data_IF_913618453043
#
_entry.id   IF_913618453043
#
_cell.length_a   1.000
_cell.length_b   1.000
_cell.length_c   1.000
_cell.angle_alpha   90.00
_cell.angle_beta   90.00
_cell.angle_gamma   90.00
#
_symmetry.space_group_name_H-M   'P 1'
#
loop_
_entity.id
_entity.type
_entity.pdbx_description
1 polymer ?
#
# COMPACT_ATOMS: atom_id res chain seq x y z
N UNK A 1 7.20 -8.45 38.76
CA UNK A 1 7.84 -7.86 38.14
C UNK A 1 6.99 -7.93 36.82
N UNK A 2 6.21 -8.75 36.79
CA UNK A 2 5.11 -8.47 35.25
C UNK A 2 3.90 -8.01 35.29
N UNK A 3 3.12 -7.30 36.72
CA UNK A 3 1.89 -6.46 36.74
C UNK A 3 2.76 -5.13 36.19
N UNK A 4 3.72 -4.58 37.00
CA UNK A 4 4.38 -3.27 36.81
C UNK A 4 4.52 -3.02 35.06
N UNK A 5 5.36 -3.88 34.52
CA UNK A 5 5.34 -3.74 33.26
C UNK A 5 4.06 -3.80 32.17
N UNK A 6 3.15 -4.62 32.78
CA UNK A 6 1.42 -4.95 31.80
C UNK A 6 0.82 -3.22 32.00
N UNK A 7 0.96 -2.50 33.69
CA UNK A 7 0.41 -1.40 34.26
C UNK A 7 1.06 -0.25 32.92
N UNK A 8 2.73 -0.15 32.95
CA UNK A 8 3.50 0.52 31.57
C UNK A 8 3.15 0.41 30.22
N UNK A 9 2.43 -1.05 29.86
CA UNK A 9 2.36 -1.19 28.89
C UNK A 9 0.80 -0.60 28.48
N UNK A 10 -0.02 -0.83 29.44
CA UNK A 10 -1.17 -0.33 29.22
C UNK A 10 -1.32 1.39 29.62
N UNK A 11 -0.20 2.53 29.68
CA UNK A 11 -0.57 3.76 29.46
C UNK A 11 -0.11 4.00 28.15
N UNK A 12 0.31 3.27 27.24
CA UNK A 12 0.30 3.49 25.94
C UNK A 12 -0.80 3.52 24.96
N UNK A 13 -1.82 1.96 25.61
CA UNK A 13 -3.22 2.25 24.76
C UNK A 13 -3.81 3.29 24.15
N UNK A 14 -3.97 4.82 24.86
CA UNK A 14 -4.33 5.73 24.32
C UNK A 14 -3.79 5.99 23.40
N UNK A 15 -2.38 5.86 23.16
CA UNK A 15 -1.54 6.24 22.19
C UNK A 15 -1.99 5.32 20.43
N UNK A 16 -2.86 4.23 20.53
CA UNK A 16 -2.95 3.44 19.69
C UNK A 16 -4.89 4.52 19.31
N UNK A 17 -5.36 5.02 19.61
CA UNK A 17 -6.32 5.88 19.30
C UNK A 17 -5.92 6.78 18.53
N UNK A 18 -4.74 7.63 18.45
CA UNK A 18 -4.47 8.63 18.22
C UNK A 18 -4.38 9.01 16.54
N UNK A 19 -4.83 7.81 15.75
CA UNK A 19 -4.56 7.78 14.15
C UNK A 19 -6.77 8.10 14.06
N UNK A 20 -6.99 7.52 15.11
CA UNK A 20 -8.92 7.89 14.91
C UNK A 20 -9.01 9.70 15.35
N UNK A 21 -8.45 10.18 15.74
CA UNK A 21 -8.46 12.01 15.75
C UNK A 21 -8.12 12.30 14.36
N UNK A 22 -7.60 11.62 13.57
CA UNK A 22 -7.35 11.94 12.41
C UNK A 22 -8.49 11.86 11.99
N UNK A 23 -8.90 10.74 11.69
CA UNK A 23 -10.26 10.15 11.11
C UNK A 23 -11.37 10.74 11.55
N UNK A 24 -11.98 11.37 12.81
CA UNK A 24 -13.00 12.17 13.21
C UNK A 24 -12.79 13.70 12.72
N UNK A 25 -11.32 14.57 12.54
CA UNK A 25 -11.22 15.46 12.11
C UNK A 25 -11.19 15.49 10.37
N UNK A 26 -11.74 14.56 9.69
CA UNK A 26 -11.58 14.46 8.36
C UNK A 26 -12.81 13.99 8.39
N UNK A 27 -13.94 13.87 8.83
CA UNK A 27 -15.25 13.43 9.22
C UNK A 27 -15.69 15.07 9.68
N UNK A 28 -15.27 15.14 10.27
CA UNK A 28 -15.98 16.81 10.69
C UNK A 28 -15.40 17.79 9.30
N UNK A 29 -14.44 17.56 8.87
CA UNK A 29 -13.77 18.64 7.58
C UNK A 29 -15.32 17.89 6.64
N UNK A 30 -15.44 16.74 6.49
CA UNK A 30 -16.43 16.61 5.57
C UNK A 30 -17.86 17.03 6.08
N UNK A 31 -18.49 16.74 7.34
CA UNK A 31 -19.66 17.88 7.43
C UNK A 31 -19.77 19.49 7.27
N UNK A 32 -18.52 19.88 7.66
CA UNK A 32 -18.48 21.26 7.53
C UNK A 32 -18.35 21.45 6.20
N UNK A 33 -17.96 20.99 5.46
CA UNK A 33 -18.25 21.18 3.43
C UNK A 33 -19.86 21.06 3.37
N UNK A 34 -19.96 19.85 3.03
CA UNK A 34 -20.80 18.93 2.46
C UNK A 34 -22.06 19.21 3.43
N UNK A 35 -21.96 19.18 4.63
CA UNK A 35 -23.11 18.80 5.56
C UNK A 35 -23.30 17.22 6.21
N UNK A 36 -22.07 16.66 5.44
CA UNK A 36 -22.48 14.53 5.59
C UNK A 36 -21.02 14.68 5.92
N UNK A 37 -20.82 13.63 7.21
CA UNK A 37 -19.42 13.13 7.30
C UNK A 37 -19.05 12.08 6.84
N UNK A 38 -19.71 11.60 5.92
CA UNK A 38 -19.73 10.14 5.54
C UNK A 38 -19.77 10.94 3.54
N UNK A 39 -19.53 12.07 3.57
CA UNK A 39 -19.45 12.69 1.88
C UNK A 39 -18.57 11.88 1.17
N UNK A 40 -17.23 11.48 1.78
CA UNK A 40 -16.28 10.83 1.23
C UNK A 40 -16.65 9.53 -0.10
N UNK A 41 -17.54 8.65 1.02
CA UNK A 41 -18.11 7.42 0.19
C UNK A 41 -18.62 7.75 -0.99
N UNK A 42 -19.85 8.96 -0.70
CA UNK A 42 -20.57 9.46 -1.96
C UNK A 42 -19.78 9.33 -2.84
N UNK A 43 -18.32 10.40 -2.83
CA UNK A 43 -17.49 10.60 -4.12
C UNK A 43 -17.15 9.58 -4.46
N UNK A 44 -16.43 8.58 -3.71
CA UNK A 44 -15.97 7.03 -4.04
C UNK A 44 -17.04 6.44 -5.09
N UNK A 45 -17.88 6.40 -4.54
CA UNK A 45 -19.22 6.02 -5.68
C UNK A 45 -18.56 6.01 -7.07
N UNK A 46 -18.50 7.37 -7.39
CA UNK A 46 -18.32 7.97 -9.28
C UNK A 46 -17.11 7.01 -9.57
N UNK A 47 -15.96 6.77 -8.80
CA UNK A 47 -14.86 6.39 -9.07
C UNK A 47 -15.00 4.46 -9.25
N UNK A 48 -16.32 3.93 -9.01
CA UNK A 48 -16.95 2.67 -8.60
C UNK A 48 -15.88 1.70 -8.00
N UNK A 49 -15.48 2.25 -6.67
CA UNK A 49 -14.70 1.99 -5.87
C UNK A 49 -15.11 1.49 -4.31
N UNK A 50 -15.04 0.06 -4.65
CA UNK A 50 -15.99 -0.34 -3.10
C UNK A 50 -14.73 -1.85 -2.44
N UNK A 51 -15.27 -2.38 -1.08
CA UNK A 51 -14.55 -3.55 -1.30
C UNK A 51 -15.03 -4.48 -2.15
N UNK A 52 -13.93 -5.26 -2.41
CA UNK A 52 -13.66 -6.55 -2.80
C UNK A 52 -12.78 -7.40 -2.49
N UNK A 53 -12.91 -8.88 -2.09
CA UNK A 53 -11.75 -9.55 -2.17
C UNK A 53 -10.65 -9.38 -2.95
N UNK A 54 -9.25 -9.95 -2.39
CA UNK A 54 -7.66 -9.80 -3.02
C UNK A 54 -7.79 -10.48 -4.37
N UNK A 55 -8.01 -11.50 -4.18
CA UNK A 55 -9.15 -12.66 -5.07
C UNK A 55 -9.56 -11.79 -6.20
N UNK A 56 -10.29 -11.35 -6.33
CA UNK A 56 -11.00 -11.24 -6.97
C UNK A 56 -10.56 -9.74 -7.64
N UNK A 57 -9.97 -9.05 -7.03
CA UNK A 57 -9.35 -7.89 -7.17
C UNK A 57 -8.52 -8.21 -8.53
N UNK A 58 -7.28 -9.28 -8.09
CA UNK A 58 -6.26 -9.95 -8.66
C UNK A 58 -6.64 -10.36 -10.10
N UNK A 59 -7.73 -10.92 -10.06
CA UNK A 59 -8.44 -11.74 -11.34
C UNK A 59 -8.71 -10.62 -12.02
N UNK A 60 -9.22 -9.56 -12.24
CA UNK A 60 -9.84 -8.54 -12.61
C UNK A 60 -8.38 -7.79 -13.25
N UNK A 61 -7.94 -7.40 -12.76
CA UNK A 61 -6.07 -6.45 -13.16
C UNK A 61 -5.26 -7.24 -13.82
N UNK A 62 -5.66 -8.90 -14.00
CA UNK A 62 -5.05 -9.85 -14.74
C UNK A 62 -5.86 -10.04 -16.06
N UNK A 63 -7.19 -9.39 -15.90
CA UNK A 63 -8.43 -9.84 -16.94
C UNK A 63 -8.61 -8.49 -17.98
N UNK A 64 -7.65 -7.20 -17.28
CA UNK A 64 -7.88 -5.78 -17.94
C UNK A 64 -6.81 -6.25 -18.56
N UNK A 65 -5.20 -6.26 -18.23
CA UNK A 65 -4.34 -6.68 -18.64
C UNK A 65 -4.09 -7.13 -19.98
N UNK A 66 -4.64 -8.24 -20.10
CA UNK A 66 -5.34 -9.51 -20.92
C UNK A 66 -6.16 -8.65 -22.10
N UNK A 67 -7.11 -8.29 -21.67
CA UNK A 67 -7.82 -7.62 -22.98
C UNK A 67 -7.51 -6.73 -23.36
N UNK A 68 -6.33 -5.68 -22.36
CA UNK A 68 -6.33 -3.89 -22.80
C UNK A 68 -4.54 -4.65 -23.33
N UNK A 69 -3.79 -5.13 -23.33
CA UNK A 69 -2.73 -5.32 -23.68
C UNK A 69 -1.87 -3.96 -24.88
N UNK A 70 -3.14 -3.95 -26.11
CA UNK A 70 -2.32 -2.82 -26.86
C UNK A 70 -2.35 -1.52 -26.47
N UNK A 71 -3.05 -1.30 -25.67
CA UNK A 71 -3.75 -0.16 -24.62
C UNK A 71 -2.84 0.46 -23.72
N UNK A 72 -2.00 1.74 -23.25
CA UNK A 72 -1.45 2.88 -22.94
C UNK A 72 -1.62 2.06 -21.38
N UNK A 73 -2.85 1.96 -20.94
CA UNK A 73 -3.17 1.45 -19.89
C UNK A 73 -3.07 0.22 -19.13
N UNK A 74 -2.93 -0.28 -20.24
CA UNK A 74 -2.20 -2.11 -19.81
C UNK A 74 -1.18 -1.80 -19.12
N UNK A 75 0.32 -0.84 -19.63
CA UNK A 75 1.22 -0.90 -19.46
C UNK A 75 1.52 0.21 -18.22
N UNK A 76 0.46 1.08 -18.15
CA UNK A 76 0.60 2.21 -17.19
C UNK A 76 0.30 2.18 -16.00
N UNK A 77 -0.75 1.07 -16.45
CA UNK A 77 -1.79 0.74 -14.54
C UNK A 77 -1.56 -0.85 -14.89
N UNK A 78 -2.09 -1.24 -14.99
CA UNK A 78 -2.54 -3.06 -14.74
C UNK A 78 -1.35 -3.69 -14.70
N UNK A 79 -0.26 -3.90 -15.50
CA UNK A 79 0.87 -4.09 -15.27
C UNK A 79 2.00 -3.59 -13.89
N UNK A 80 1.92 -2.56 -14.08
CA UNK A 80 2.62 -2.04 -12.64
C UNK A 80 1.92 -2.15 -11.37
N UNK A 81 0.65 -2.32 -11.53
CA UNK A 81 -0.47 -2.76 -10.26
C UNK A 81 -0.04 -4.51 -9.87
N UNK A 82 -0.09 -5.18 -10.69
CA UNK A 82 0.36 -6.68 -10.73
C UNK A 82 1.95 -7.07 -10.03
N UNK A 83 2.84 -6.53 -10.57
CA UNK A 83 4.25 -6.20 -10.39
C UNK A 83 4.26 -5.74 -8.79
N UNK A 84 3.60 -4.62 -8.75
CA UNK A 84 3.82 -4.20 -7.41
C UNK A 84 3.35 -5.32 -6.70
N UNK A 85 2.22 -5.74 -6.46
CA UNK A 85 1.96 -6.88 -5.79
C UNK A 85 2.72 -8.04 -5.30
N UNK A 86 2.95 -8.62 -6.52
CA UNK A 86 4.26 -9.41 -6.87
C UNK A 86 5.34 -9.11 -5.65
N UNK A 87 5.81 -8.37 -6.23
CA UNK A 87 7.39 -7.30 -4.77
C UNK A 87 6.72 -7.72 -3.78
N UNK A 88 5.90 -6.53 -3.19
CA UNK A 88 5.31 -6.79 -1.78
C UNK A 88 5.18 -7.94 -0.95
N UNK A 89 4.59 -8.74 -1.93
CA UNK A 89 3.92 -10.03 -1.19
C UNK A 89 5.49 -11.07 -0.90
N UNK A 90 6.46 -10.78 -2.09
CA UNK A 90 7.97 -11.62 -2.51
C UNK A 90 8.64 -11.22 -0.99
N UNK A 91 8.99 -9.59 -0.70
CA UNK A 91 9.14 -8.47 0.54
C UNK A 91 8.70 -9.61 1.85
N UNK A 92 7.38 -9.45 1.71
CA UNK A 92 6.49 -10.20 3.14
C UNK A 92 6.92 -11.57 3.09
N UNK A 93 7.03 -12.96 1.90
CA UNK A 93 7.03 -13.98 2.26
C UNK A 93 8.46 -14.21 2.96
N UNK A 94 9.58 -13.36 1.70
CA UNK A 94 10.85 -13.79 2.10
C UNK A 94 11.54 -13.22 3.63
N UNK A 95 10.81 -11.82 4.15
CA UNK A 95 10.98 -11.57 5.53
C UNK A 95 10.15 -12.09 6.86
N UNK A 96 9.39 -13.37 6.04
CA UNK A 96 8.70 -14.23 7.46
C UNK A 96 9.78 -15.49 7.43
N UNK A 97 10.77 -15.25 6.77
CA UNK A 97 11.65 -16.35 6.68
C UNK A 97 12.85 -15.82 7.51
N UNK A 98 13.09 -15.04 7.98
CA UNK A 98 14.28 -14.26 8.28
C UNK A 98 13.54 -13.89 9.28
N UNK A 99 13.93 -15.02 11.11
CA UNK A 99 13.67 -14.82 12.08
C UNK A 99 14.01 -13.71 13.05
N UNK A 100 14.35 -12.65 12.32
CA UNK A 100 14.78 -11.45 13.10
C UNK A 100 13.69 -10.06 12.83
N UNK A 101 12.64 -10.91 12.55
CA UNK A 101 11.78 -9.26 12.03
C UNK A 101 10.49 -9.72 13.24
N UNK A 102 9.97 -8.52 13.81
CA UNK A 102 9.15 -8.70 14.63
C UNK A 102 7.54 -8.89 13.81
N UNK A 103 7.06 -9.66 14.72
CA UNK A 103 5.52 -11.00 14.36
C UNK A 103 4.79 -9.29 14.14
N UNK A 104 4.53 -8.28 14.99
CA UNK A 104 3.79 -7.38 15.16
C UNK A 104 3.73 -6.42 13.23
N UNK A 105 5.22 -6.17 13.04
CA UNK A 105 5.64 -5.29 11.94
C UNK A 105 5.25 -6.64 10.71
N UNK A 106 5.32 -7.53 10.71
CA UNK A 106 4.92 -8.75 9.52
C UNK A 106 3.27 -8.85 9.59
N UNK A 107 2.61 -8.38 10.55
CA UNK A 107 1.11 -8.90 10.62
C UNK A 107 0.69 -7.85 10.18
N UNK A 108 1.02 -6.48 10.27
CA UNK A 108 0.90 -5.16 10.03
C UNK A 108 0.73 -5.10 8.80
N UNK A 109 2.42 -5.69 8.05
CA UNK A 109 2.53 -5.33 6.66
C UNK A 109 1.96 -6.31 5.58
N UNK A 110 1.09 -7.31 6.41
CA UNK A 110 0.24 -8.65 5.45
C UNK A 110 -1.03 -7.92 5.85
N UNK A 111 -1.87 -7.14 6.74
CA UNK A 111 -2.87 -6.37 6.49
C UNK A 111 -2.66 -5.27 5.98
N UNK A 112 -2.29 -4.63 5.56
CA UNK A 112 -1.87 -3.36 5.16
C UNK A 112 -1.47 -3.67 3.46
N UNK A 113 -0.99 -4.82 3.08
CA UNK A 113 -1.06 -5.05 1.86
C UNK A 113 -2.64 -5.90 1.36
N UNK A 114 -3.54 -6.58 2.16
CA UNK A 114 -4.74 -6.97 1.83
C UNK A 114 -5.95 -5.96 1.74
N UNK A 115 -5.13 -4.91 3.32
CA UNK A 115 -6.57 -3.80 2.65
C UNK A 115 -6.61 -3.10 1.43
N UNK A 116 -5.34 -2.80 1.00
CA UNK A 116 -4.72 -1.89 -0.16
C UNK A 116 -5.43 -2.78 -1.32
N UNK A 117 -5.13 -4.35 -1.59
CA UNK A 117 -5.70 -4.97 -2.67
C UNK A 117 -7.06 -5.37 -2.52
N UNK A 118 -8.05 -4.95 -1.26
CA UNK A 118 -9.07 -5.53 -1.20
C UNK A 118 -10.23 -4.39 -2.00
N UNK A 119 -9.99 -3.43 -3.02
CA UNK A 119 -10.79 -2.63 -3.46
C UNK A 119 -11.07 -3.23 -4.90
N UNK A 120 -12.47 -2.82 -4.84
CA UNK A 120 -12.23 -2.76 -6.97
C UNK A 120 -11.85 -1.66 -7.74
N UNK A 121 -11.71 -1.49 -8.87
CA UNK A 121 -11.07 -0.39 -9.52
C UNK A 121 -9.55 0.35 -8.40
N UNK A 122 -8.83 -0.71 -8.82
CA UNK A 122 -7.16 -0.10 -8.16
C UNK A 122 -6.91 0.12 -9.33
N UNK A 123 -6.58 1.79 -9.11
CA UNK A 123 -6.23 2.66 -10.15
C UNK A 123 -4.51 3.55 -9.50
N UNK A 124 -5.16 3.45 -8.15
CA UNK A 124 -3.60 3.95 -7.41
C UNK A 124 -2.95 3.40 -6.30
N UNK A 125 -2.98 1.57 -6.42
CA UNK A 125 -2.48 0.72 -5.53
C UNK A 125 -0.86 1.11 -4.90
N UNK A 126 0.08 1.82 -6.13
CA UNK A 126 1.30 1.76 -5.89
C UNK A 126 1.32 3.16 -5.21
N UNK A 127 0.81 4.24 -4.84
CA UNK A 127 0.25 5.56 -4.42
C UNK A 127 0.34 4.89 -2.68
N UNK A 128 -0.86 4.12 -2.80
CA UNK A 128 -1.13 3.70 -1.57
C UNK A 128 -0.31 2.75 -0.51
N UNK A 129 0.55 2.35 -1.57
CA UNK A 129 1.55 1.05 -1.03
C UNK A 129 2.85 2.02 -0.57
N UNK A 130 3.34 3.13 -1.27
CA UNK A 130 4.09 3.69 -0.84
C UNK A 130 3.86 4.60 0.54
N UNK A 131 2.68 5.03 0.73
CA UNK A 131 2.10 5.01 2.28
C UNK A 131 2.85 3.77 3.40
N UNK A 132 2.96 2.90 3.12
CA UNK A 132 3.37 1.81 3.88
C UNK A 132 4.96 1.66 3.94
N UNK A 133 5.40 2.38 4.78
CA UNK A 133 6.90 2.40 5.38
C UNK A 133 6.98 1.29 5.84
N UNK A 134 6.37 0.37 6.59
CA UNK A 134 7.00 -1.41 6.77
C UNK A 134 7.49 -1.99 6.01
N UNK A 135 7.41 -1.90 4.77
CA UNK A 135 7.75 -2.59 3.82
C UNK A 135 9.27 -2.29 3.33
N UNK A 136 9.16 -0.80 3.51
CA UNK A 136 10.99 -0.85 2.84
C UNK A 136 11.65 -0.88 4.16
N UNK A 137 11.05 -0.97 5.51
CA UNK A 137 12.24 -1.77 6.44
C UNK A 137 12.30 -2.94 6.14
N UNK A 138 11.44 -4.05 5.96
CA UNK A 138 11.43 -5.15 5.67
C UNK A 138 12.22 -4.97 4.62
N UNK A 139 12.64 -4.31 3.66
CA UNK A 139 13.19 -4.83 2.30
C UNK A 139 14.78 -3.90 2.88
N UNK A 140 15.03 -2.73 3.61
CA UNK A 140 15.95 -2.85 3.96
C UNK A 140 16.55 -3.75 4.67
N UNK A 141 15.72 -4.58 5.55
CA UNK A 141 16.43 -5.62 6.50
C UNK A 141 16.80 -7.01 5.71
N UNK A 142 16.39 -7.01 4.29
CA UNK A 142 16.49 -7.97 3.56
C UNK A 142 18.05 -8.25 2.72
N UNK A 143 18.06 -6.73 2.75
CA UNK A 143 19.36 -6.56 1.69
C UNK A 143 20.29 -5.52 2.88
N UNK A 144 20.24 -5.12 4.14
CA UNK A 144 21.12 -5.06 5.00
C UNK A 144 22.82 -5.82 4.49
N UNK A 145 22.60 -7.32 4.28
CA UNK A 145 24.44 -8.00 4.51
C UNK A 145 24.42 -8.21 3.54
N UNK A 146 24.06 -7.68 1.96
CA UNK A 146 24.04 -8.22 0.44
C UNK A 146 24.26 -6.68 -0.05
N UNK A 147 25.34 -6.38 -0.45
CA UNK A 147 26.11 -5.12 -0.53
C UNK A 147 25.23 -4.74 -2.23
N UNK A 148 25.50 -6.07 -3.47
CA UNK A 148 24.84 -6.21 -4.22
C UNK A 148 23.63 -6.16 -4.43
N UNK A 149 23.22 -6.64 -3.57
CA UNK A 149 21.50 -6.93 -3.85
C UNK A 149 20.64 -5.61 -3.61
N UNK A 150 21.79 -4.77 -2.99
CA UNK A 150 21.51 -3.77 -2.39
C UNK A 150 21.54 -2.41 -3.67
N UNK A 151 22.46 -2.49 -4.26
CA UNK A 151 22.53 -1.72 -5.20
C UNK A 151 21.86 -2.02 -6.51
N UNK A 152 21.37 -3.61 -6.95
CA UNK A 152 20.29 -3.60 -7.87
C UNK A 152 19.37 -2.94 -7.30
N UNK A 153 18.89 -3.15 -5.88
CA UNK A 153 17.18 -2.43 -5.54
C UNK A 153 17.20 -1.38 -6.07
N UNK A 154 18.46 -0.13 -5.67
CA UNK A 154 18.41 1.48 -5.31
C UNK A 154 18.43 1.85 -7.33
N UNK A 155 19.29 0.63 -7.97
CA UNK A 155 19.02 0.95 -9.77
C UNK A 155 17.94 1.01 -10.10
N UNK A 156 17.11 -0.17 -9.38
CA UNK A 156 15.99 -0.80 -10.29
C UNK A 156 15.14 0.98 -9.49
N UNK A 157 15.03 0.62 -8.90
CA UNK A 157 13.66 2.17 -7.65
C UNK A 157 14.48 3.38 -8.89
N UNK A 158 15.34 3.69 -8.63
CA UNK A 158 16.07 4.58 -9.66
C UNK A 158 15.46 4.63 -11.01
N UNK A 159 15.66 3.40 -11.60
CA UNK A 159 14.95 3.61 -12.96
C UNK A 159 13.94 3.57 -13.27
N UNK A 160 12.73 3.09 -11.93
CA UNK A 160 11.11 3.35 -12.27
C UNK A 160 10.71 4.52 -11.75
N UNK A 161 11.76 5.16 -10.66
CA UNK A 161 11.04 6.89 -10.95
C UNK A 161 11.39 7.65 -11.95
N UNK A 162 12.35 7.16 -12.63
CA UNK A 162 12.77 8.11 -13.59
C UNK A 162 11.67 7.62 -14.61
N UNK A 163 11.22 6.45 -15.10
CA UNK A 163 10.18 6.52 -16.11
C UNK A 163 9.00 6.92 -15.85
N UNK A 164 8.22 6.24 -14.26
CA UNK A 164 7.21 7.46 -13.96
C UNK A 164 7.38 9.36 -13.95
N UNK A 165 8.11 9.77 -13.61
CA UNK A 165 8.30 10.49 -13.40
C UNK A 165 8.33 11.55 -14.88
N UNK A 166 9.09 10.77 -15.52
CA UNK A 166 9.04 11.39 -17.45
C UNK A 166 7.61 11.20 -17.92
N UNK A 167 7.14 9.60 -17.25
CA UNK A 167 5.61 10.14 -17.68
C UNK A 167 4.14 10.86 -17.00
N UNK A 168 5.28 11.42 -15.74
CA UNK A 168 4.29 12.29 -15.23
C UNK A 168 4.41 13.73 -16.02
N UNK A 169 5.82 14.17 -16.28
CA UNK A 169 5.86 15.30 -16.53
C UNK A 169 5.41 15.24 -18.47
N UNK A 170 5.67 14.64 -18.92
CA UNK A 170 4.77 14.14 -20.38
C UNK A 170 3.19 13.97 -20.49
N UNK A 171 2.58 14.31 -19.30
CA UNK A 171 0.81 14.15 -18.79
C UNK A 171 0.45 12.86 -19.53
N UNK A 172 1.31 11.59 -19.79
CA UNK A 172 0.32 10.39 -19.56
C UNK A 172 -0.14 10.12 -18.03
N UNK A 173 -0.99 9.10 -18.49
CA UNK A 173 -1.54 8.50 -17.73
C UNK A 173 -0.61 7.75 -16.92
N UNK A 174 -0.29 8.14 -15.23
CA UNK A 174 0.58 6.83 -14.71
C UNK A 174 -0.72 6.94 -13.09
N UNK A 175 0.29 5.25 -12.41
CA UNK A 175 -0.54 5.47 -11.45
C UNK A 175 -0.12 6.22 -10.49
#
# INVERSE_FOLDING_TARGET
>A
ASMKRLAQKAMYIPLLFLPCLGMLGYWLLNYLVDGNPFAYMIHQQHWYQGPMWVTDTLKYIVSYLGRQFQQSMAWAVWLPELILFIVFFAILVLSLRSRKNSSSILAYAFCYLIANYSLSWLLSGGRYLSCGFVFFILLAALVKNRSELRTYVIVVESLFLGIFLFGYVSGAQIM
#
